data_IF_743002369479
#
_entry.id   IF_743002369479
#
_cell.length_a   1.000
_cell.length_b   1.000
_cell.length_c   1.000
_cell.angle_alpha   90.00
_cell.angle_beta   90.00
_cell.angle_gamma   90.00
#
_symmetry.space_group_name_H-M   'P 1'
#
loop_
_entity.id
_entity.type
_entity.pdbx_description
1 polymer ?
#
# COMPACT_ATOMS: atom_id res chain seq x y z
N UNK A 1 6.29 -4.58 15.76
CA UNK A 1 5.99 -3.40 14.73
C UNK A 1 6.39 -2.10 14.62
N UNK A 2 7.04 -1.61 13.80
CA UNK A 2 7.40 0.08 14.26
C UNK A 2 6.50 0.57 13.49
N UNK A 3 5.68 1.20 13.71
CA UNK A 3 4.60 2.09 13.49
C UNK A 3 5.34 3.60 13.49
N UNK A 4 5.04 4.03 11.88
CA UNK A 4 5.37 5.10 11.42
C UNK A 4 5.03 6.50 11.83
N UNK A 5 5.52 7.48 12.93
CA UNK A 5 4.70 8.96 12.59
C UNK A 5 3.54 8.99 11.59
N UNK A 6 2.48 9.90 12.00
CA UNK A 6 1.57 9.83 11.30
C UNK A 6 2.16 11.38 9.76
N UNK A 7 1.64 11.17 8.48
CA UNK A 7 2.12 11.40 7.74
C UNK A 7 3.05 11.62 7.26
N UNK A 8 4.04 10.52 7.68
CA UNK A 8 5.24 10.05 6.78
C UNK A 8 5.22 9.17 5.32
N UNK A 9 5.79 9.40 4.49
CA UNK A 9 5.80 8.69 3.61
C UNK A 9 6.35 7.56 3.62
N UNK A 10 5.54 6.13 3.23
CA UNK A 10 5.83 5.33 3.20
C UNK A 10 5.91 4.09 2.47
N UNK A 11 6.44 3.26 1.84
CA UNK A 11 6.06 2.15 0.81
C UNK A 11 5.92 0.90 1.62
N UNK A 12 5.12 0.35 1.31
CA UNK A 12 4.37 -0.56 1.87
C UNK A 12 4.59 -1.82 0.37
N UNK A 13 5.07 -3.14 0.75
CA UNK A 13 5.01 -4.20 -0.09
C UNK A 13 4.46 -5.30 0.56
N UNK A 14 3.60 -5.45 -0.37
CA UNK A 14 2.26 -6.45 -0.61
C UNK A 14 2.57 -8.27 -1.13
N UNK A 15 2.39 -8.95 -0.21
CA UNK A 15 2.07 -10.30 -0.58
C UNK A 15 1.28 -10.30 -2.26
N UNK A 16 2.45 -10.93 -3.03
CA UNK A 16 1.90 -11.38 -4.73
C UNK A 16 1.01 -12.23 -5.46
N UNK A 17 0.45 -12.78 -4.07
CA UNK A 17 -0.75 -13.62 -4.15
C UNK A 17 -1.98 -12.56 -4.04
N UNK A 18 -1.88 -11.22 -3.95
CA UNK A 18 -3.20 -10.36 -3.71
C UNK A 18 -2.82 -9.36 -4.59
N UNK A 19 -1.97 -8.71 -5.49
CA UNK A 19 -1.76 -7.82 -6.33
C UNK A 19 -2.61 -8.80 -7.57
N UNK A 20 -2.75 -9.68 -7.93
CA UNK A 20 -4.15 -10.80 -8.53
C UNK A 20 -5.33 -10.15 -8.41
N UNK A 21 -6.24 -9.73 -7.22
CA UNK A 21 -7.40 -9.22 -6.79
C UNK A 21 -7.36 -8.02 -7.09
N UNK A 22 -6.62 -6.84 -7.50
CA UNK A 22 -7.09 -5.59 -7.90
C UNK A 22 -7.13 -5.80 -9.27
N UNK A 23 -7.30 -7.18 -10.21
CA UNK A 23 -8.12 -7.17 -11.51
C UNK A 23 -9.23 -7.65 -11.62
N UNK A 24 -10.37 -6.65 -10.48
CA UNK A 24 -11.77 -6.29 -10.68
C UNK A 24 -12.41 -5.46 -10.60
N UNK A 25 -11.51 -4.41 -10.96
CA UNK A 25 -11.94 -3.17 -11.34
C UNK A 25 -10.85 -2.85 -12.84
N UNK A 26 -12.33 -2.78 -13.68
CA UNK A 26 -11.31 -2.56 -15.23
C UNK A 26 -10.78 -1.36 -15.67
N UNK A 27 -9.28 -1.68 -15.70
CA UNK A 27 -8.78 -0.70 -16.08
C UNK A 27 -7.32 -0.75 -16.72
N UNK A 28 -7.27 -0.65 -18.12
CA UNK A 28 -6.18 -1.12 -19.05
C UNK A 28 -4.69 -1.49 -18.53
N UNK A 29 -3.62 -2.06 -18.69
CA UNK A 29 -2.82 -2.11 -18.24
C UNK A 29 -1.70 -1.15 -18.97
N UNK A 30 -0.93 -0.24 -18.27
CA UNK A 30 0.12 0.83 -18.98
C UNK A 30 1.25 0.04 -18.89
N UNK A 31 1.94 0.07 -19.76
CA UNK A 31 3.30 -0.52 -20.05
C UNK A 31 4.46 0.43 -19.47
N UNK A 32 4.05 0.82 -18.32
CA UNK A 32 5.67 1.57 -17.68
C UNK A 32 4.76 0.76 -15.89
N UNK A 33 4.62 -0.18 -15.72
CA UNK A 33 3.84 -0.61 -14.60
C UNK A 33 5.45 -0.95 -13.48
N UNK A 34 5.55 -0.04 -12.51
CA UNK A 34 6.73 -0.11 -11.63
C UNK A 34 5.86 -1.73 -10.52
N UNK A 35 6.47 -2.63 -10.73
CA UNK A 35 6.64 -3.77 -9.40
C UNK A 35 5.78 -3.79 -9.02
N UNK A 36 4.52 -4.89 -9.60
CA UNK A 36 2.71 -4.80 -8.79
C UNK A 36 2.54 -5.10 -7.87
N UNK A 37 3.81 -4.84 -6.91
CA UNK A 37 3.25 -5.07 -5.43
C UNK A 37 3.54 -4.40 -4.34
N UNK A 38 4.05 -3.28 -4.88
CA UNK A 38 4.27 -1.67 -3.73
C UNK A 38 3.29 -0.86 -3.71
N UNK A 39 3.17 -0.57 -2.52
CA UNK A 39 1.94 0.53 -2.28
C UNK A 39 2.64 2.03 -2.06
N UNK A 40 2.81 3.29 -2.17
CA UNK A 40 3.40 3.96 -1.84
C UNK A 40 2.21 5.32 -1.28
N UNK A 41 2.47 5.65 0.19
CA UNK A 41 1.67 7.00 -0.02
C UNK A 41 2.09 7.24 2.06
N UNK A 42 1.88 8.34 2.02
CA UNK A 42 1.85 9.29 3.50
C UNK A 42 0.84 8.02 4.72
N UNK A 43 1.30 7.76 5.64
CA UNK A 43 0.74 6.72 7.02
C UNK A 43 -0.38 7.66 7.32
N UNK A 44 -1.22 7.43 7.86
CA UNK A 44 -2.48 7.97 7.90
C UNK A 44 -2.39 6.91 9.77
N UNK A 45 -2.75 5.57 9.40
CA UNK A 45 -3.07 4.48 10.86
C UNK A 45 -2.44 3.17 10.04
N UNK A 46 -2.34 2.16 11.33
CA UNK A 46 -2.57 0.84 10.92
C UNK A 46 -3.59 0.27 12.32
N UNK A 47 -4.37 -0.58 12.04
CA UNK A 47 -5.13 -1.26 13.37
C UNK A 47 -5.13 -2.68 13.20
N UNK A 48 -5.68 -3.71 13.66
CA UNK A 48 -5.58 -4.87 13.63
C UNK A 48 -5.71 -5.57 12.37
N UNK A 49 -6.24 -5.01 11.49
CA UNK A 49 -7.39 -5.48 9.97
C UNK A 49 -6.50 -4.34 9.13
N UNK A 50 -6.23 -3.48 9.13
CA UNK A 50 -5.90 -2.33 8.08
C UNK A 50 -4.57 -1.80 8.45
N UNK A 51 -3.88 -1.55 7.42
CA UNK A 51 -3.23 -0.08 6.65
C UNK A 51 -3.38 0.86 6.38
N UNK A 52 -3.26 2.11 6.75
CA UNK A 52 -4.14 2.96 5.83
C UNK A 52 -2.93 3.93 5.36
N UNK A 53 -2.92 4.15 4.04
CA UNK A 53 -1.67 5.06 3.39
C UNK A 53 -2.30 6.41 2.51
N UNK A 54 -2.50 7.41 2.47
CA UNK A 54 -2.84 8.54 1.89
C UNK A 54 -2.04 8.59 0.45
N UNK A 55 -2.52 8.80 -0.20
CA UNK A 55 -1.73 9.33 -2.09
C UNK A 55 -2.41 10.43 -2.34
N UNK A 56 -2.02 11.64 -2.28
CA UNK A 56 -2.97 13.48 -2.38
C UNK A 56 -4.32 12.96 -2.12
N UNK A 57 -5.42 13.04 -2.43
CA UNK A 57 -6.81 12.98 -2.20
C UNK A 57 -7.07 11.53 -1.84
N UNK A 58 -6.70 10.51 -2.17
CA UNK A 58 -6.98 9.47 -1.99
C UNK A 58 -6.35 8.05 -0.74
N UNK A 59 -7.32 7.27 -0.48
CA UNK A 59 -6.91 6.70 0.55
C UNK A 59 -6.59 5.51 0.43
N UNK A 60 -5.44 4.81 0.55
CA UNK A 60 -5.11 3.13 0.02
C UNK A 60 -5.18 2.39 1.49
N UNK A 61 -6.15 1.41 1.82
CA UNK A 61 -6.75 1.14 2.47
C UNK A 61 -6.39 -0.59 2.13
N UNK A 62 -5.31 -1.09 3.41
CA UNK A 62 -4.66 -2.19 2.71
C UNK A 62 -5.14 -3.20 3.96
N UNK A 63 -5.34 -4.04 3.77
CA UNK A 63 -5.43 -5.64 4.38
C UNK A 63 -3.92 -5.93 5.36
N UNK A 64 -3.97 -5.95 6.58
CA UNK A 64 -2.44 -6.23 7.33
C UNK A 64 -1.84 -7.82 7.61
N UNK A 65 -2.75 -8.46 7.25
CA UNK A 65 -2.48 -9.62 6.74
C UNK A 65 -1.41 -9.48 5.59
N UNK A 66 -1.66 -9.04 4.58
CA UNK A 66 -1.26 -9.00 3.18
C UNK A 66 0.21 -7.93 2.69
N UNK A 67 0.37 -7.23 3.94
CA UNK A 67 1.92 -6.36 4.18
C UNK A 67 2.59 -7.37 4.76
N UNK A 68 4.15 -7.27 3.47
CA UNK A 68 4.83 -8.26 3.89
C UNK A 68 5.99 -7.32 4.46
N UNK A 69 5.97 -5.87 3.99
CA UNK A 69 7.07 -4.91 4.87
C UNK A 69 6.62 -3.64 4.85
N UNK A 70 6.89 -2.57 5.50
CA UNK A 70 6.86 -1.54 5.75
C UNK A 70 7.63 -0.64 5.63
N UNK A 71 8.47 0.36 5.18
CA UNK A 71 9.74 1.05 5.03
C UNK A 71 9.01 2.49 4.84
N UNK A 72 9.70 3.76 5.81
CA UNK A 72 9.50 5.05 5.85
C UNK A 72 10.74 5.23 4.51
N UNK A 73 9.87 6.07 3.64
CA UNK A 73 10.76 6.85 2.52
C UNK A 73 11.04 8.41 2.97
N UNK A 74 12.29 8.71 3.04
CA UNK A 74 13.09 9.56 3.46
C UNK A 74 12.50 10.67 2.23
#
# INVERSE_FOLDING_TARGET
MFIPPDGCRCVVTLNPEVAATKRSGSTSADPNLVLDNTVLGDFLTINTEWLVLKEGNYENWIPRDKVLSMRVSR
#
